data_IF_439905244135
#
_entry.id   IF_439905244135
#
_cell.length_a   1.000
_cell.length_b   1.000
_cell.length_c   1.000
_cell.angle_alpha   90.00
_cell.angle_beta   90.00
_cell.angle_gamma   90.00
#
_symmetry.space_group_name_H-M   'P 1'
#
loop_
_entity.id
_entity.type
_entity.pdbx_description
1 polymer ?
#
# COMPACT_ATOMS: atom_id res chain seq x y z
N UNK A 1 -13.19 -21.93 13.02
CA UNK A 1 -13.21 -22.56 11.92
C UNK A 1 -11.63 -21.69 11.69
N UNK A 2 -10.74 -22.38 11.62
CA UNK A 2 -9.37 -22.42 11.33
C UNK A 2 -9.29 -21.33 9.71
N UNK A 3 -8.74 -20.08 9.43
CA UNK A 3 -9.06 -19.80 7.94
C UNK A 3 -7.73 -20.31 7.54
N UNK A 4 -7.48 -20.68 6.75
CA UNK A 4 -6.30 -21.39 5.98
C UNK A 4 -5.36 -19.84 5.73
N UNK A 5 -4.43 -19.44 6.20
CA UNK A 5 -3.16 -18.60 6.19
C UNK A 5 -2.52 -18.68 4.81
N UNK A 6 -2.61 -19.40 4.03
CA UNK A 6 -2.04 -20.32 2.78
C UNK A 6 -2.82 -20.13 1.57
N UNK A 7 -1.72 -20.00 0.20
CA UNK A 7 -2.86 -19.88 -0.70
C UNK A 7 -1.52 -20.14 -1.98
N UNK A 8 -1.41 -21.45 -2.34
CA UNK A 8 -0.75 -21.26 -3.59
C UNK A 8 -1.22 -21.11 -5.00
N UNK A 9 -0.32 -20.29 -5.65
CA UNK A 9 -0.59 -19.90 -7.32
C UNK A 9 0.70 -20.11 -7.66
N UNK A 10 0.23 -21.59 -8.98
CA UNK A 10 0.65 -21.35 -9.92
C UNK A 10 1.11 -20.40 -10.91
N UNK A 11 2.16 -20.70 -11.44
CA UNK A 11 2.28 -19.78 -12.45
C UNK A 11 4.03 -20.36 -13.20
N UNK A 12 3.73 -20.08 -14.47
CA UNK A 12 4.75 -20.32 -15.61
C UNK A 12 4.84 -19.23 -16.62
N UNK A 13 5.92 -18.68 -16.88
CA UNK A 13 6.43 -17.30 -17.29
C UNK A 13 8.60 -18.03 -17.47
N UNK A 14 8.40 -17.48 -18.76
CA UNK A 14 10.19 -17.23 -19.24
C UNK A 14 10.65 -16.18 -18.62
N UNK A 15 12.07 -16.26 -17.35
CA UNK A 15 12.23 -14.78 -17.54
C UNK A 15 13.43 -14.60 -18.34
N UNK A 16 13.18 -13.11 -18.53
CA UNK A 16 14.26 -12.44 -19.22
C UNK A 16 15.71 -11.86 -18.35
N UNK A 17 16.73 -12.84 -18.55
CA UNK A 17 17.68 -12.41 -17.90
C UNK A 17 18.51 -11.47 -18.70
N UNK A 18 19.10 -10.00 -18.46
CA UNK A 18 19.65 -9.24 -19.74
C UNK A 18 20.30 -8.88 -19.31
N UNK A 19 21.70 -8.50 -19.55
CA UNK A 19 22.90 -7.68 -18.86
C UNK A 19 23.33 -5.85 -20.11
N UNK A 20 22.42 -5.92 -20.40
CA UNK A 20 22.62 -3.96 -21.08
C UNK A 20 21.97 -3.42 -20.46
N UNK A 21 22.99 -2.14 -19.55
CA UNK A 21 23.04 -1.49 -18.85
C UNK A 21 22.58 -0.47 -19.31
N UNK A 22 22.71 0.01 -20.85
CA UNK A 22 22.25 0.86 -21.67
C UNK A 22 20.50 1.91 -21.20
N UNK A 23 20.21 2.81 -21.15
CA UNK A 23 18.88 3.28 -20.90
C UNK A 23 18.27 3.57 -22.05
N UNK A 24 17.31 2.95 -22.37
CA UNK A 24 16.14 2.06 -23.44
C UNK A 24 15.04 3.26 -23.61
N UNK A 25 14.62 2.94 -22.23
CA UNK A 25 13.45 4.10 -21.77
C UNK A 25 13.84 5.11 -20.92
N UNK A 26 14.26 6.37 -21.33
CA UNK A 26 14.67 7.28 -20.29
C UNK A 26 13.38 7.83 -19.63
N UNK A 27 11.91 8.09 -19.90
CA UNK A 27 10.70 8.47 -18.79
C UNK A 27 10.51 7.25 -18.14
N UNK A 28 11.12 5.97 -18.41
CA UNK A 28 10.35 5.17 -17.31
C UNK A 28 11.72 5.44 -16.22
N UNK A 29 12.83 5.21 -17.00
CA UNK A 29 14.03 5.75 -15.94
C UNK A 29 13.83 6.71 -14.91
N UNK A 30 13.34 8.13 -15.23
CA UNK A 30 13.01 9.52 -14.92
C UNK A 30 11.82 8.87 -13.54
N UNK A 31 10.79 8.38 -13.93
CA UNK A 31 9.52 8.45 -12.95
C UNK A 31 10.11 7.45 -11.83
N UNK A 32 11.28 5.97 -12.34
CA UNK A 32 12.03 5.45 -11.23
C UNK A 32 12.62 6.29 -10.34
N UNK A 33 13.83 7.23 -11.00
CA UNK A 33 14.43 8.08 -10.11
C UNK A 33 13.36 8.88 -9.20
N UNK A 34 12.51 9.52 -9.74
CA UNK A 34 11.62 10.06 -9.05
C UNK A 34 10.59 9.26 -7.45
N UNK A 35 10.14 8.28 -8.01
CA UNK A 35 10.13 7.34 -7.10
C UNK A 35 11.23 7.22 -5.60
N UNK A 36 12.09 6.91 -6.28
CA UNK A 36 13.18 6.78 -5.31
C UNK A 36 13.53 7.91 -4.22
N UNK A 37 13.32 9.45 -5.07
CA UNK A 37 13.55 10.21 -4.50
C UNK A 37 12.78 10.99 -3.17
N UNK A 38 10.96 10.60 -4.01
CA UNK A 38 9.80 10.67 -2.68
C UNK A 38 9.68 9.88 -1.90
N UNK A 39 10.20 8.52 -2.16
CA UNK A 39 10.05 7.56 -1.34
C UNK A 39 10.59 7.60 0.14
N UNK A 40 9.28 7.75 0.95
CA UNK A 40 9.27 8.12 3.00
C UNK A 40 10.94 6.68 3.09
N UNK A 41 11.30 7.14 4.11
CA UNK A 41 12.27 6.57 4.67
C UNK A 41 11.84 6.17 6.23
N UNK A 42 10.95 4.72 6.67
CA UNK A 42 10.60 4.88 8.18
C UNK A 42 11.47 5.28 9.18
N UNK A 43 12.89 5.20 9.09
CA UNK A 43 14.01 5.12 10.05
C UNK A 43 14.12 6.37 10.37
N UNK A 44 13.80 7.25 9.34
CA UNK A 44 14.34 8.72 9.36
C UNK A 44 13.35 9.66 9.01
N UNK A 45 12.15 9.80 8.21
CA UNK A 45 11.13 10.67 7.78
C UNK A 45 10.02 10.60 9.09
N UNK A 46 9.77 9.48 10.36
CA UNK A 46 9.13 9.25 11.10
C UNK A 46 9.59 9.94 11.89
N UNK A 47 9.25 10.57 13.22
CA UNK A 47 8.97 10.43 14.32
C UNK A 47 8.65 9.95 15.53
N UNK A 48 9.34 8.26 15.50
CA UNK A 48 8.85 6.99 16.69
C UNK A 48 8.45 7.72 17.66
N UNK A 49 9.14 8.63 18.64
CA UNK A 49 9.07 9.31 19.63
C UNK A 49 7.53 10.10 20.09
N UNK A 50 6.93 10.55 19.41
CA UNK A 50 6.00 11.17 19.22
C UNK A 50 4.72 10.31 20.11
N UNK A 51 3.78 10.35 20.76
CA UNK A 51 2.41 9.45 21.33
C UNK A 51 1.82 9.47 20.54
N UNK A 52 0.88 8.55 20.04
CA UNK A 52 -0.12 8.03 19.19
C UNK A 52 -1.46 8.32 19.82
N UNK A 53 -2.08 9.48 19.98
CA UNK A 53 -3.46 9.24 20.56
C UNK A 53 -4.56 8.40 19.88
N UNK A 54 -5.01 6.87 20.06
CA UNK A 54 -5.39 6.27 19.42
C UNK A 54 -7.11 6.61 19.52
N UNK A 55 -7.49 7.33 20.93
CA UNK A 55 -8.80 7.44 21.33
C UNK A 55 -9.67 8.64 20.51
N UNK A 56 -9.36 9.35 19.91
CA UNK A 56 -9.75 10.77 18.86
C UNK A 56 -9.92 9.95 18.16
N UNK A 57 -9.64 9.02 17.49
CA UNK A 57 -9.86 8.79 15.94
C UNK A 57 -8.82 8.73 14.99
N UNK A 58 -8.46 8.27 14.17
CA UNK A 58 -7.42 7.98 13.49
C UNK A 58 -6.97 8.42 11.91
N UNK A 59 -8.55 8.80 11.39
CA UNK A 59 -8.60 9.22 10.37
C UNK A 59 -9.69 10.46 10.23
N UNK A 60 -10.18 11.37 9.48
CA UNK A 60 -10.68 12.60 9.78
C UNK A 60 -12.11 11.87 9.52
N UNK A 61 -12.91 11.91 10.18
CA UNK A 61 -14.42 11.59 10.14
C UNK A 61 -14.86 11.84 8.69
N UNK A 62 -14.52 12.96 7.98
CA UNK A 62 -15.27 12.83 6.79
C UNK A 62 -15.07 11.43 5.58
N UNK A 63 -13.29 10.99 6.22
CA UNK A 63 -13.15 9.63 5.41
C UNK A 63 -13.89 8.25 6.04
N UNK A 64 -14.79 7.95 6.92
CA UNK A 64 -15.44 7.17 7.71
C UNK A 64 -16.70 7.52 6.55
N UNK A 65 -16.98 6.03 6.04
CA UNK A 65 -17.92 5.56 5.56
C UNK A 65 -19.31 5.86 6.17
N UNK A 66 -20.37 6.48 5.68
CA UNK A 66 -21.62 7.21 6.32
C UNK A 66 -21.44 9.00 7.08
N UNK A 67 -20.11 9.12 7.27
CA UNK A 67 -20.30 10.36 7.70
C UNK A 67 -21.10 11.29 6.87
N UNK A 68 -21.80 12.16 7.54
CA UNK A 68 -22.68 13.28 7.12
C UNK A 68 -24.18 12.50 6.83
N UNK A 69 -23.87 11.05 7.30
CA UNK A 69 -25.61 10.68 6.93
C UNK A 69 -26.54 10.72 8.33
N UNK A 70 -27.37 10.53 7.79
CA UNK A 70 -29.07 10.35 9.09
C UNK A 70 -28.47 9.54 10.49
N UNK A 71 -27.82 8.26 10.63
CA UNK A 71 -27.49 7.39 10.83
C UNK A 71 -25.94 8.09 11.61
N UNK A 72 -25.57 8.91 11.18
CA UNK A 72 -23.68 9.24 11.58
C UNK A 72 -24.02 10.24 12.94
N UNK A 73 -25.74 11.22 12.02
CA UNK A 73 -25.86 12.28 13.03
C UNK A 73 -26.95 11.71 14.67
N UNK A 74 -27.19 10.17 14.33
CA UNK A 74 -27.76 9.73 15.88
C UNK A 74 -27.11 8.99 16.58
N UNK A 75 -25.64 8.70 16.34
CA UNK A 75 -24.42 8.54 17.15
C UNK A 75 -24.40 9.65 18.20
N UNK A 76 -23.75 9.36 19.51
CA UNK A 76 -23.17 9.70 20.09
C UNK A 76 -21.67 10.12 19.67
N UNK A 77 -20.70 11.21 20.42
CA UNK A 77 -20.27 11.59 19.92
C UNK A 77 -18.61 10.16 20.36
N UNK A 78 -19.09 9.65 21.58
CA UNK A 78 -18.62 8.43 22.03
C UNK A 78 -18.56 6.96 20.89
N UNK A 79 -19.51 7.24 20.29
CA UNK A 79 -20.20 6.33 18.95
C UNK A 79 -19.37 6.38 17.85
N UNK A 80 -19.52 7.46 17.37
CA UNK A 80 -18.84 8.45 16.09
C UNK A 80 -17.00 7.95 16.48
N UNK A 81 -16.60 8.06 17.65
CA UNK A 81 -14.57 7.45 17.42
C UNK A 81 -15.02 6.58 17.64
N UNK A 82 -15.74 5.43 18.19
CA UNK A 82 -15.94 4.16 18.60
C UNK A 82 -15.79 3.26 16.68
N UNK A 83 -16.89 3.97 16.13
CA UNK A 83 -16.52 3.79 14.92
C UNK A 83 -15.63 4.41 13.72
N UNK A 84 -15.28 5.40 13.93
CA UNK A 84 -13.82 5.72 13.15
C UNK A 84 -12.77 4.69 13.58
N UNK A 85 -12.46 4.83 14.43
CA UNK A 85 -11.62 3.67 14.99
C UNK A 85 -11.37 1.88 14.52
N UNK A 86 -12.49 1.42 14.68
CA UNK A 86 -12.52 0.32 14.21
C UNK A 86 -12.77 0.68 12.32
N UNK A 87 -13.56 1.54 11.56
CA UNK A 87 -13.18 1.61 10.35
C UNK A 87 -11.91 1.90 10.16
N UNK A 88 -11.37 2.56 10.61
CA UNK A 88 -9.41 2.75 10.41
C UNK A 88 -8.68 1.63 10.93
N UNK A 89 -8.93 0.63 11.82
CA UNK A 89 -8.58 -0.33 11.73
C UNK A 89 -9.00 -1.01 10.55
N UNK A 90 -9.90 -1.65 10.41
CA UNK A 90 -10.21 -2.19 9.02
C UNK A 90 -9.74 -1.91 7.95
N UNK A 91 -9.65 -0.14 7.23
CA UNK A 91 -9.22 0.16 6.29
C UNK A 91 -7.45 -0.06 6.18
N UNK A 92 -6.80 0.23 6.88
CA UNK A 92 -5.04 -0.31 7.40
C UNK A 92 -5.41 -1.65 7.05
N UNK A 93 -6.00 -2.57 7.34
CA UNK A 93 -5.85 -4.13 7.14
C UNK A 93 -6.41 -4.32 5.62
N UNK A 94 -7.09 -3.66 5.40
CA UNK A 94 -7.60 -3.60 3.59
C UNK A 94 -6.47 -3.46 2.83
N UNK A 95 -5.58 -2.09 3.16
CA UNK A 95 -4.24 -1.75 3.08
C UNK A 95 -3.55 -2.69 2.52
N UNK A 96 -2.85 -3.54 4.10
CA UNK A 96 -2.09 -4.56 3.98
C UNK A 96 -1.72 -5.66 3.21
N UNK A 97 -3.42 -6.18 2.49
CA UNK A 97 -3.26 -7.03 2.22
C UNK A 97 -3.60 -6.14 0.35
N UNK A 98 -3.91 -5.87 0.39
CA UNK A 98 -3.63 -4.93 -1.27
C UNK A 98 -2.28 -4.76 -1.60
N UNK A 99 -1.21 -4.13 -0.12
CA UNK A 99 0.36 -4.34 -0.87
C UNK A 99 0.45 -5.84 -0.85
N UNK A 100 -0.02 -6.63 -0.33
CA UNK A 100 0.76 -8.36 -0.42
C UNK A 100 0.35 -8.09 -1.65
N UNK A 101 -0.70 -7.89 -2.23
CA UNK A 101 -1.23 -8.23 -3.80
C UNK A 101 -0.50 -7.72 -4.66
N UNK A 102 -0.01 -6.43 -4.13
CA UNK A 102 0.70 -5.37 -5.26
C UNK A 102 2.16 -5.99 -5.53
N UNK A 103 2.49 -6.36 -4.27
CA UNK A 103 4.04 -7.08 -4.52
C UNK A 103 4.41 -8.51 -5.01
N UNK A 104 3.29 -9.12 -5.09
CA UNK A 104 2.85 -10.39 -5.86
C UNK A 104 3.13 -9.99 -7.51
N UNK A 105 2.42 -8.89 -7.59
CA UNK A 105 1.86 -8.83 -8.94
C UNK A 105 3.11 -8.02 -9.51
N UNK A 106 3.75 -7.36 -8.68
CA UNK A 106 5.35 -6.37 -9.00
C UNK A 106 5.87 -7.74 -9.17
N UNK A 107 6.26 -8.73 -8.64
CA UNK A 107 7.36 -9.51 -8.45
C UNK A 107 7.16 -10.29 -10.08
N UNK A 108 6.36 -10.54 -10.07
CA UNK A 108 6.23 -11.33 -11.79
C UNK A 108 6.07 -10.62 -12.50
N UNK A 109 5.49 -9.25 -13.32
CA UNK A 109 5.89 -8.36 -13.54
C UNK A 109 7.40 -7.88 -14.22
N UNK A 110 8.26 -8.13 -12.78
CA UNK A 110 9.71 -8.22 -13.01
C UNK A 110 10.32 -9.01 -14.01
N UNK A 111 9.91 -10.18 -13.65
CA UNK A 111 10.12 -11.30 -14.30
C UNK A 111 10.03 -11.19 -16.07
N UNK A 112 8.93 -10.68 -16.51
CA UNK A 112 8.38 -10.97 -17.75
C UNK A 112 8.73 -9.69 -18.50
N UNK A 113 8.97 -8.66 -17.76
CA UNK A 113 9.14 -7.28 -18.70
C UNK A 113 10.58 -7.26 -19.70
N UNK A 114 10.55 -7.23 -20.69
CA UNK A 114 11.83 -7.11 -21.83
C UNK A 114 13.15 -6.27 -21.28
N UNK A 115 12.69 -5.23 -20.78
CA UNK A 115 13.73 -4.15 -20.26
C UNK A 115 13.62 -3.75 -19.04
N UNK A 116 15.39 -3.12 -18.92
CA UNK A 116 16.06 -3.11 -17.70
C UNK A 116 15.01 -1.64 -16.91
N UNK A 117 15.07 -0.82 -17.89
CA UNK A 117 13.89 0.17 -17.43
C UNK A 117 12.75 -0.40 -17.09
N UNK A 118 12.16 -1.19 -17.64
CA UNK A 118 10.66 -1.46 -17.32
C UNK A 118 11.16 -2.03 -15.57
N UNK A 119 11.88 -3.16 -15.87
CA UNK A 119 12.27 -3.79 -14.01
C UNK A 119 12.58 -3.15 -13.50
N UNK A 120 13.15 -2.04 -13.68
CA UNK A 120 13.63 -1.21 -12.27
C UNK A 120 12.49 0.26 -11.75
N UNK A 121 11.14 0.04 -13.31
CA UNK A 121 10.17 1.22 -12.80
C UNK A 121 9.02 0.23 -12.13
N UNK A 122 9.18 -1.08 -12.02
CA UNK A 122 8.45 -2.07 -11.04
C UNK A 122 9.30 -2.73 -9.88
N UNK A 123 10.21 -2.13 -9.98
CA UNK A 123 10.82 -2.05 -8.30
C UNK A 123 10.73 -1.49 -7.25
#
# INVERSE_FOLDING_TARGET
>A
MTIATEHLIESQFQTLFQRDYAVQAPDMRRLYENAKRDQWNVSKDIDWSQPVELEQGIFADGLVDGYGSEIWAKLDARKQRELNIEFSCWRLSQLLHGEEGAMLACSQLVDMVPSNDAKFFQS
#
